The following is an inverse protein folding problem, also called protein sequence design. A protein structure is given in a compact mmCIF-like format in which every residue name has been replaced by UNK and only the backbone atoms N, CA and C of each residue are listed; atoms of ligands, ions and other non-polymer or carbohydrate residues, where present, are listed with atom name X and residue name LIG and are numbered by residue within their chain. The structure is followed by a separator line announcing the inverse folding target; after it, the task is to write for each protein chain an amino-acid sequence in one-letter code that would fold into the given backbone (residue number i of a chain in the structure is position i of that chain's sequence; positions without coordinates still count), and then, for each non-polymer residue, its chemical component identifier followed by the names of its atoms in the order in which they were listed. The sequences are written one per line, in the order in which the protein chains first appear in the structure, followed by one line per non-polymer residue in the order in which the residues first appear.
data_IF_631596803890
#
_entry.id   IF_631596803890
#
_cell.length_a   1.000
_cell.length_b   1.000
_cell.length_c   1.000
_cell.angle_alpha   90.00
_cell.angle_beta   90.00
_cell.angle_gamma   90.00
#
_symmetry.space_group_name_H-M   'P 1'
#
loop_
_entity.id
_entity.type
_entity.pdbx_description
1 polymer ?
#
# COMPACT_ATOMS: atom_id res chain seq x y z
N UNK A 1 -27.86 -13.57 -18.91
CA UNK A 1 -26.37 -13.50 -19.11
C UNK A 1 -25.58 -13.36 -17.76
N UNK A 2 -24.54 -13.68 -17.59
CA UNK A 2 -24.51 -13.36 -15.84
C UNK A 2 -23.44 -12.41 -16.04
N UNK A 3 -22.95 -11.59 -16.73
CA UNK A 3 -22.40 -10.41 -16.83
C UNK A 3 -23.40 -9.46 -17.96
N UNK A 4 -23.22 -8.12 -17.66
CA UNK A 4 -24.01 -6.94 -18.63
C UNK A 4 -22.88 -6.60 -19.52
N UNK A 5 -22.54 -6.69 -20.42
CA UNK A 5 -20.84 -6.54 -20.73
C UNK A 5 -21.51 -5.10 -21.48
N UNK A 6 -22.95 -4.54 -22.28
CA UNK A 6 -22.90 -3.76 -22.82
C UNK A 6 -23.16 -2.66 -22.19
N UNK A 7 -23.50 -2.83 -20.78
CA UNK A 7 -23.48 -1.97 -19.62
C UNK A 7 -22.42 -1.62 -19.13
N UNK A 8 -21.91 -2.58 -19.10
CA UNK A 8 -20.09 -2.48 -18.49
C UNK A 8 -19.47 -1.28 -19.41
N UNK A 9 -19.34 -1.27 -20.84
CA UNK A 9 -19.08 -0.68 -22.01
C UNK A 9 -19.66 0.58 -21.88
N UNK A 10 -20.76 0.83 -21.67
CA UNK A 10 -21.54 2.14 -21.53
C UNK A 10 -20.95 2.85 -20.70
N UNK A 11 -20.85 2.34 -19.79
CA UNK A 11 -20.27 2.84 -17.74
C UNK A 11 -19.07 3.40 -18.24
N UNK A 12 -18.16 2.50 -19.46
CA UNK A 12 -16.62 2.79 -19.03
C UNK A 12 -15.79 2.89 -17.81
N UNK A 13 -15.47 4.64 -17.71
CA UNK A 13 -14.36 4.58 -16.25
C UNK A 13 -15.60 5.55 -15.00
N UNK A 14 -17.18 5.51 -15.20
CA UNK A 14 -17.38 6.42 -15.09
C UNK A 14 -17.80 5.44 -12.94
N UNK A 15 -18.03 4.45 -12.75
CA UNK A 15 -18.16 3.98 -11.66
C UNK A 15 -16.62 3.50 -10.64
N UNK A 16 -15.10 4.20 -10.97
CA UNK A 16 -13.55 4.42 -10.56
C UNK A 16 -13.79 6.18 -10.36
N UNK A 17 -15.05 6.85 -11.02
CA UNK A 17 -14.43 8.37 -11.20
C UNK A 17 -14.45 9.20 -9.85
N UNK A 18 -15.39 8.74 -8.70
CA UNK A 18 -15.45 9.01 -7.25
C UNK A 18 -14.09 9.01 -6.82
N UNK A 19 -13.45 7.87 -6.87
CA UNK A 19 -12.12 7.48 -6.03
C UNK A 19 -11.05 8.31 -7.07
N UNK A 20 -10.95 8.65 -8.09
CA UNK A 20 -10.12 9.53 -8.87
C UNK A 20 -10.47 10.83 -8.47
N UNK A 21 -11.36 11.59 -8.67
CA UNK A 21 -12.37 12.45 -7.58
C UNK A 21 -11.11 12.66 -6.65
N UNK A 22 -11.49 11.67 -5.36
CA UNK A 22 -11.21 11.68 -3.86
C UNK A 22 -9.47 11.92 -4.22
N UNK A 23 -8.91 11.16 -4.65
CA UNK A 23 -7.38 11.12 -4.84
C UNK A 23 -6.85 12.54 -5.48
N UNK A 24 -7.80 13.33 -6.57
CA UNK A 24 -7.33 14.47 -7.18
C UNK A 24 -7.23 15.64 -6.15
N UNK A 25 -8.40 15.73 -5.16
CA UNK A 25 -8.50 16.29 -4.04
C UNK A 25 -7.50 16.22 -2.94
N UNK A 26 -6.50 15.33 -3.07
CA UNK A 26 -5.46 15.44 -1.65
C UNK A 26 -4.55 16.45 -2.12
N UNK A 27 -4.83 17.46 -1.30
CA UNK A 27 -3.77 19.21 -1.13
C UNK A 27 -2.36 18.85 -0.80
N UNK A 28 -2.62 18.09 0.83
CA UNK A 28 -0.81 18.09 1.00
C UNK A 28 -0.87 16.93 1.73
N UNK A 29 0.64 16.89 2.37
CA UNK A 29 1.15 15.58 3.34
C UNK A 29 -0.24 15.05 4.51
N UNK A 30 -0.60 15.65 4.89
CA UNK A 30 -1.57 15.47 5.88
C UNK A 30 -2.60 14.95 5.74
N UNK A 31 -3.28 15.16 4.07
CA UNK A 31 -4.84 15.00 3.37
C UNK A 31 -3.91 13.45 3.05
N UNK A 32 -3.21 13.56 2.24
CA UNK A 32 -1.96 12.38 1.68
C UNK A 32 -2.58 10.78 3.01
N UNK A 33 -1.73 11.29 4.22
CA UNK A 33 -1.66 10.92 5.59
C UNK A 33 -3.19 10.00 5.73
N UNK A 34 -4.10 11.28 6.33
CA UNK A 34 -5.33 10.25 6.41
C UNK A 34 -5.93 9.50 5.22
N UNK A 35 -5.64 10.03 3.83
CA UNK A 35 -6.10 9.05 2.87
C UNK A 35 -5.28 7.66 2.77
N UNK A 36 -4.48 7.55 3.05
CA UNK A 36 -3.78 6.15 3.50
C UNK A 36 -3.96 5.57 4.64
N UNK A 37 -4.33 6.13 5.64
CA UNK A 37 -4.72 5.33 7.10
C UNK A 37 -6.21 5.35 6.89
N UNK A 38 -7.33 5.44 6.64
CA UNK A 38 -8.49 5.22 5.53
C UNK A 38 -8.24 3.76 4.82
N UNK A 39 -7.46 3.66 4.49
CA UNK A 39 -7.28 2.28 3.35
C UNK A 39 -6.88 0.86 4.68
N UNK A 40 -6.33 1.46 5.96
CA UNK A 40 -6.15 0.39 7.16
C UNK A 40 -6.84 0.44 7.94
N UNK A 41 -7.88 -0.40 8.05
CA UNK A 41 -9.23 -0.70 8.78
C UNK A 41 -8.66 -1.92 9.52
N UNK A 42 -8.00 -2.18 10.58
CA UNK A 42 -7.99 -3.08 11.50
C UNK A 42 -9.00 -4.23 11.52
N UNK A 43 -10.03 -3.32 11.61
CA UNK A 43 -11.48 -3.48 12.47
C UNK A 43 -12.11 -4.59 11.21
N UNK A 44 -11.69 -4.32 9.84
CA UNK A 44 -12.52 -4.70 8.76
C UNK A 44 -11.65 -6.14 7.52
N UNK A 45 -10.88 -6.25 8.54
CA UNK A 45 -10.89 -7.64 7.59
C UNK A 45 -10.13 -8.73 8.50
N UNK A 46 -11.00 -10.13 8.95
CA UNK A 46 -9.97 -10.73 10.30
C UNK A 46 -9.68 -12.00 9.22
N UNK A 47 -10.76 -11.88 7.85
CA UNK A 47 -9.62 -13.07 7.03
C UNK A 47 -8.73 -12.96 6.15
N UNK A 48 -8.47 -11.56 5.87
CA UNK A 48 -6.70 -10.78 4.65
C UNK A 48 -6.13 -10.62 5.94
N UNK A 49 -6.42 -10.70 7.39
CA UNK A 49 -5.08 -11.18 8.30
C UNK A 49 -4.13 -12.10 8.44
N UNK A 50 -4.17 -13.11 7.87
CA UNK A 50 -3.65 -14.58 6.96
C UNK A 50 -2.59 -14.11 5.80
N UNK A 51 -2.98 -12.73 5.17
CA UNK A 51 -2.46 -12.83 3.94
C UNK A 51 -1.51 -11.31 4.15
N UNK A 52 -0.45 -11.69 4.23
CA UNK A 52 0.92 -10.45 4.78
C UNK A 52 1.04 -9.73 3.56
N UNK A 53 0.40 -9.99 2.35
CA UNK A 53 0.20 -9.24 0.99
C UNK A 53 -0.88 -8.02 1.18
N UNK A 54 -0.29 -7.15 1.12
CA UNK A 54 -1.48 -5.81 1.28
C UNK A 54 -1.08 -5.07 -0.26
N UNK A 55 -2.14 -4.50 -1.23
CA UNK A 55 -1.91 -3.44 -2.39
C UNK A 55 -1.63 -2.24 -1.64
N UNK A 56 -2.12 -1.78 -0.44
CA UNK A 56 -1.76 -0.48 0.00
C UNK A 56 -0.42 -0.36 0.85
N UNK A 57 -0.19 0.83 1.01
CA UNK A 57 1.54 0.85 1.52
C UNK A 57 1.67 0.46 2.72
N UNK A 58 0.68 0.15 3.98
CA UNK A 58 0.87 -0.92 4.77
C UNK A 58 0.09 -1.77 4.69
N UNK A 59 -0.05 -2.48 5.12
CA UNK A 59 -1.09 -3.72 6.23
C UNK A 59 -1.17 -3.23 7.47
N UNK A 60 -2.35 -3.62 8.03
CA UNK A 60 -2.02 -3.75 9.63
C UNK A 60 -2.95 -5.04 10.25
N UNK A 61 -2.06 -5.88 11.43
CA UNK A 61 -2.56 -6.78 12.28
C UNK A 61 -2.47 -6.56 13.46
N UNK A 62 -3.25 -6.97 14.30
CA UNK A 62 -3.32 -7.13 15.27
C UNK A 62 -3.36 -8.63 16.23
N UNK A 63 -2.27 -8.86 16.61
CA UNK A 63 -2.10 -10.41 17.67
C UNK A 63 -1.41 -10.34 18.41
N UNK A 64 -1.35 -11.01 19.76
CA UNK A 64 -0.77 -11.31 20.31
C UNK A 64 0.92 -10.61 20.35
N UNK A 65 1.22 -9.06 21.35
CA UNK A 65 2.71 -8.83 21.05
C UNK A 65 3.64 -9.96 21.64
N UNK A 66 4.59 -9.92 20.82
CA UNK A 66 5.79 -11.00 20.96
C UNK A 66 6.28 -10.34 22.08
N UNK A 67 6.48 -9.34 22.61
CA UNK A 67 7.35 -8.91 23.36
C UNK A 67 7.02 -9.04 25.08
N UNK A 68 5.31 -9.33 24.70
CA UNK A 68 4.51 -9.18 26.30
C UNK A 68 3.29 -9.33 25.58
N UNK A 69 2.78 -11.33 26.09
CA UNK A 69 2.59 -11.89 25.19
C UNK A 69 0.88 -12.01 26.57
N UNK A 70 1.08 -10.70 26.94
CA UNK A 70 -0.16 -10.57 27.81
C UNK A 70 -1.22 -9.70 26.98
N UNK A 71 -0.66 -8.72 26.05
CA UNK A 71 -1.37 -7.78 25.30
C UNK A 71 -1.34 -8.01 23.73
N UNK A 72 -2.63 -7.42 23.01
CA UNK A 72 -2.16 -7.17 21.96
C UNK A 72 -1.53 -6.08 21.48
N UNK A 73 -0.85 -6.57 20.28
CA UNK A 73 0.13 -5.26 19.62
C UNK A 73 -0.67 -5.53 18.21
N UNK A 74 -0.94 -3.74 17.27
CA UNK A 74 -0.64 -3.69 16.03
C UNK A 74 0.61 -3.64 15.43
N UNK A 75 0.60 -4.72 14.46
CA UNK A 75 1.54 -4.79 13.59
C UNK A 75 1.37 -3.96 11.78
N UNK A 76 2.92 -2.75 11.72
CA UNK A 76 2.53 -2.53 10.40
C UNK A 76 3.09 -3.26 9.31
N UNK A 77 2.85 -3.87 8.78
CA UNK A 77 3.12 -4.87 7.55
C UNK A 77 3.56 -4.14 6.07
N UNK A 78 4.41 -4.43 5.42
CA UNK A 78 5.37 -3.99 4.10
C UNK A 78 4.45 -4.02 3.37
N UNK A 79 3.86 -2.89 2.61
CA UNK A 79 3.21 -3.02 0.97
C UNK A 79 3.27 -2.04 0.41
N UNK A 80 3.10 -1.53 -0.44
CA UNK A 80 2.79 -0.71 -1.50
C UNK A 80 3.23 -1.23 -2.99
N UNK A 81 3.10 -2.40 -3.49
CA UNK A 81 3.93 -2.44 -4.07
C UNK A 81 3.01 -3.30 -5.12
N UNK A 82 2.79 -3.15 -6.68
CA UNK A 82 1.41 -3.62 -7.50
C UNK A 82 2.08 -5.08 -8.22
N UNK A 83 3.16 -4.84 -7.93
CA UNK A 83 4.09 -6.74 -8.36
C UNK A 83 4.18 -7.31 -6.67
N UNK A 84 4.18 -8.88 -7.22
CA UNK A 84 3.81 -9.90 -5.70
C UNK A 84 4.78 -9.15 -4.94
N UNK A 85 6.22 -8.98 -5.22
CA UNK A 85 7.06 -8.90 -4.15
C UNK A 85 8.34 -8.16 -4.56
N UNK A 86 9.51 -7.91 -3.72
CA UNK A 86 10.78 -6.79 -3.99
C UNK A 86 11.78 -7.28 -4.94
N UNK A 87 11.36 -8.79 -5.41
CA UNK A 87 12.15 -9.27 -6.26
C UNK A 87 12.04 -8.82 -7.75
N UNK A 88 10.82 -8.89 -7.85
CA UNK A 88 10.64 -8.20 -9.09
C UNK A 88 10.82 -6.86 -9.74
N UNK A 89 10.93 -6.12 -8.53
CA UNK A 89 11.92 -4.96 -8.59
C UNK A 89 12.76 -4.44 -9.12
N UNK A 90 13.70 -5.60 -7.96
CA UNK A 90 15.20 -5.37 -7.91
C UNK A 90 16.18 -6.65 -9.03
N UNK A 91 15.35 -7.38 -9.16
CA UNK A 91 16.37 -8.54 -10.11
C UNK A 91 16.42 -7.92 -11.49
N UNK A 92 17.45 -8.63 -11.79
CA UNK A 92 17.64 -8.42 -13.52
C UNK A 92 17.00 -9.55 -14.37
N UNK A 93 17.25 -9.36 -15.54
CA UNK A 93 16.89 -10.79 -16.84
C UNK A 93 15.47 -10.89 -16.77
N UNK A 94 14.48 -11.94 -16.46
CA UNK A 94 13.01 -12.33 -16.49
C UNK A 94 12.19 -10.95 -16.01
N UNK A 95 12.91 -11.10 -14.37
CA UNK A 95 11.98 -9.68 -13.58
C UNK A 95 12.25 -8.50 -14.34
N UNK A 96 12.91 -8.13 -15.06
CA UNK A 96 13.13 -6.74 -15.71
C UNK A 96 12.37 -6.64 -16.95
N UNK A 97 12.07 -7.77 -17.34
CA UNK A 97 11.06 -8.02 -18.76
C UNK A 97 9.44 -7.80 -18.03
N UNK A 98 8.97 -8.24 -17.19
CA UNK A 98 8.18 -8.14 -16.31
C UNK A 98 8.07 -6.65 -15.74
N UNK A 99 9.02 -6.30 -15.30
CA UNK A 99 8.81 -4.76 -14.75
C UNK A 99 8.74 -3.94 -15.78
N UNK A 100 8.94 -4.23 -17.18
CA UNK A 100 8.36 -3.43 -18.24
C UNK A 100 7.24 -3.68 -18.63
N UNK A 101 6.79 -4.36 -18.71
CA UNK A 101 5.37 -5.20 -18.99
C UNK A 101 4.48 -4.42 -17.90
N UNK A 102 4.87 -4.50 -16.94
CA UNK A 102 4.37 -3.92 -15.86
C UNK A 102 3.98 -2.17 -16.11
N UNK A 103 4.94 -1.89 -16.22
CA UNK A 103 5.17 -0.31 -16.57
C UNK A 103 4.08 0.08 -17.99
N UNK A 104 4.01 -1.00 -18.83
CA UNK A 104 2.97 -0.83 -20.03
C UNK A 104 1.68 -0.80 -19.52
N UNK A 105 1.15 -1.59 -18.85
CA UNK A 105 -0.02 -2.15 -18.10
C UNK A 105 -0.12 -0.89 -17.59
N UNK A 106 0.17 -0.10 -16.57
CA UNK A 106 -0.05 0.80 -15.77
C UNK A 106 -0.13 2.13 -17.02
N UNK A 107 1.03 2.40 -18.07
CA UNK A 107 0.23 3.22 -18.87
C UNK A 107 -0.63 3.23 -19.30
N UNK A 108 -1.05 2.09 -19.94
CA UNK A 108 -2.45 1.82 -20.36
C UNK A 108 -3.56 2.09 -19.45
N UNK A 109 -3.63 1.59 -18.21
CA UNK A 109 -4.56 1.96 -17.53
C UNK A 109 -4.76 3.02 -17.42
N UNK A 110 -3.62 4.21 -16.82
CA UNK A 110 -3.71 5.96 -16.59
C UNK A 110 -4.22 6.25 -17.73
N UNK A 111 -3.98 5.99 -19.29
CA UNK A 111 -4.78 6.49 -20.64
C UNK A 111 -6.12 6.28 -20.18
N UNK A 112 -6.68 4.72 -20.30
CA UNK A 112 -7.86 4.63 -19.86
C UNK A 112 -8.67 5.73 -18.81
N UNK A 113 -7.81 6.31 -17.89
CA UNK A 113 -8.66 6.91 -17.17
C UNK A 113 -8.62 8.33 -17.33
N UNK A 114 -8.19 8.90 -18.54
CA UNK A 114 -7.89 9.91 -19.03
C UNK A 114 -6.83 10.97 -18.92
N UNK A 115 -5.82 10.00 -18.35
CA UNK A 115 -4.55 11.05 -18.10
C UNK A 115 -3.38 11.16 -19.48
N UNK A 116 -3.36 12.25 -19.75
CA UNK A 116 -2.86 12.66 -20.85
C UNK A 116 -1.21 12.16 -20.65
N UNK A 117 -0.18 12.55 -19.34
CA UNK A 117 0.92 11.99 -19.03
C UNK A 117 1.03 10.42 -18.66
N UNK A 118 0.09 9.64 -19.44
CA UNK A 118 0.38 8.44 -19.21
C UNK A 118 1.23 7.65 -18.73
N UNK A 119 2.22 7.75 -19.87
CA UNK A 119 3.66 6.45 -19.67
C UNK A 119 4.85 7.23 -18.87
N UNK A 120 4.96 8.72 -18.81
CA UNK A 120 5.61 9.23 -17.74
C UNK A 120 5.25 9.46 -16.84
N UNK A 121 3.34 9.17 -16.00
CA UNK A 121 3.31 8.63 -14.92
C UNK A 121 3.69 7.17 -14.28
N UNK A 122 3.45 6.55 -15.57
CA UNK A 122 3.81 5.11 -15.17
C UNK A 122 5.23 4.97 -15.03
N UNK A 123 6.28 5.60 -15.52
CA UNK A 123 7.73 5.52 -14.86
C UNK A 123 7.98 5.71 -13.94
N UNK A 124 7.23 7.15 -13.61
CA UNK A 124 7.51 7.19 -11.82
C UNK A 124 6.71 6.95 -10.91
N UNK A 125 5.51 5.92 -11.31
CA UNK A 125 5.01 5.05 -10.22
C UNK A 125 5.87 3.73 -9.88
N UNK A 126 6.05 3.21 -11.17
CA UNK A 126 7.49 1.95 -11.03
C UNK A 126 8.68 2.17 -10.71
N UNK A 127 9.38 3.49 -10.81
CA UNK A 127 10.12 4.04 -9.85
C UNK A 127 10.38 4.68 -8.52
N UNK A 128 9.09 4.84 -7.87
CA UNK A 128 7.95 5.02 -6.86
C UNK A 128 8.62 3.52 -6.27
N UNK A 129 7.85 2.68 -6.66
CA UNK A 129 7.82 1.42 -5.74
C UNK A 129 8.99 0.82 -5.92
N UNK A 130 10.32 0.62 -6.92
CA UNK A 130 11.52 0.42 -6.98
C UNK A 130 12.52 0.72 -5.58
N UNK A 131 12.04 2.16 -5.18
CA UNK A 131 12.48 2.56 -3.64
C UNK A 131 11.75 1.82 -2.76
N UNK A 132 10.43 1.45 -3.05
CA UNK A 132 9.59 1.50 -1.98
C UNK A 132 10.20 -0.41 -1.47
N UNK A 133 10.36 -1.00 -3.02
CA UNK A 133 11.01 -2.34 -3.49
C UNK A 133 12.36 -2.59 -2.07
N UNK A 134 13.46 -1.79 -2.36
CA UNK A 134 14.39 -1.45 -1.72
C UNK A 134 14.47 -1.17 -0.21
N UNK A 135 13.29 -0.70 0.42
CA UNK A 135 13.12 -0.90 1.72
C UNK A 135 12.65 -1.90 2.49
N UNK A 136 11.84 -2.76 1.62
CA UNK A 136 11.47 -4.05 1.79
C UNK A 136 12.37 -5.06 2.76
N UNK A 137 12.08 -5.41 3.63
CA UNK A 137 12.45 -6.38 3.85
C UNK A 137 12.24 -7.93 3.33
N UNK A 138 13.50 -8.79 2.99
CA UNK A 138 13.58 -9.96 2.01
C UNK A 138 12.27 -11.17 2.77
N UNK A 139 11.79 -11.99 2.16
CA UNK A 139 11.15 -12.94 2.22
C UNK A 139 11.68 -13.88 3.70
N UNK A 140 13.30 -14.38 3.42
CA UNK A 140 13.77 -14.89 4.47
C UNK A 140 13.79 -14.04 5.94
N UNK A 141 13.84 -12.70 6.00
CA UNK A 141 14.01 -11.95 7.21
C UNK A 141 12.28 -11.19 7.63
N UNK A 142 11.35 -11.52 6.74
CA UNK A 142 9.92 -11.67 7.05
C UNK A 142 9.35 -12.74 8.02
N UNK A 143 10.12 -13.87 7.35
CA UNK A 143 9.56 -15.16 8.14
C UNK A 143 10.51 -15.37 9.44
N UNK A 144 11.30 -14.87 10.27
CA UNK A 144 12.11 -14.38 11.23
C UNK A 144 11.25 -13.81 11.84
N UNK A 145 10.52 -14.58 12.97
CA UNK A 145 9.92 -14.11 14.00
C UNK A 145 10.43 -12.98 15.22
N UNK A 146 11.41 -12.99 15.72
CA UNK A 146 12.66 -12.40 15.90
C UNK A 146 12.74 -11.08 15.76
N UNK A 147 13.03 -10.49 14.51
CA UNK A 147 12.66 -9.75 13.76
C UNK A 147 12.01 -8.58 13.41
N UNK A 148 10.64 -9.81 13.02
CA UNK A 148 8.71 -9.16 13.20
C UNK A 148 8.85 -8.32 14.60
N UNK A 149 9.51 -8.71 16.06
CA UNK A 149 9.24 -8.16 17.24
C UNK A 149 9.76 -6.53 17.36
N UNK A 150 9.98 -6.05 16.33
CA UNK A 150 11.05 -4.85 15.98
C UNK A 150 9.89 -3.57 17.05
N UNK A 151 9.70 -3.66 18.08
CA UNK A 151 8.49 -2.71 18.45
C UNK A 151 9.24 -1.24 18.92
N UNK A 152 8.30 0.05 18.14
CA UNK A 152 8.34 0.99 18.14
C UNK A 152 6.79 1.63 18.99
N UNK A 153 7.53 3.07 19.46
CA UNK A 153 6.22 3.45 20.55
C UNK A 153 5.78 4.81 19.40
N UNK A 154 4.65 5.05 19.18
CA UNK A 154 4.13 5.73 18.61
C UNK A 154 4.93 7.33 18.35
N UNK A 155 5.33 7.75 19.49
CA UNK A 155 6.38 9.31 19.52
C UNK A 155 7.51 9.11 18.82
N UNK A 156 8.30 7.21 18.56
CA UNK A 156 9.12 7.55 18.12
C UNK A 156 8.98 7.65 16.03
N UNK A 157 7.95 7.40 15.87
CA UNK A 157 7.53 7.03 14.20
C UNK A 157 7.72 8.46 13.56
N UNK A 158 7.69 9.65 14.27
CA UNK A 158 8.55 10.95 13.63
C UNK A 158 9.81 11.19 13.41
N UNK A 159 10.55 10.65 14.22
CA UNK A 159 12.15 11.15 14.27
C UNK A 159 12.46 9.94 13.37
N UNK A 160 11.59 8.59 13.35
CA UNK A 160 12.88 7.74 12.71
C UNK A 160 12.14 7.35 11.73
N UNK A 161 10.81 7.72 11.48
CA UNK A 161 10.40 7.73 9.90
C UNK A 161 9.68 9.03 9.28
N UNK A 162 10.85 9.69 9.13
CA UNK A 162 10.24 11.06 9.00
C UNK A 162 9.28 11.48 7.85
N UNK A 163 8.33 12.40 7.52
CA UNK A 163 7.78 12.64 5.91
C UNK A 163 6.71 12.30 5.76
N UNK A 164 5.72 11.57 6.76
CA UNK A 164 4.52 11.17 7.07
C UNK A 164 4.16 12.34 8.24
N UNK A 165 2.84 12.70 8.04
CA UNK A 165 1.98 13.23 9.56
C UNK A 165 1.84 11.96 9.92
N UNK A 166 2.23 10.78 11.14
CA UNK A 166 1.89 10.25 11.60
C UNK A 166 0.65 9.88 12.47
N UNK A 167 0.59 11.46 13.40
CA UNK A 167 -0.82 11.44 13.41
C UNK A 167 -2.12 11.33 13.05
N UNK A 168 -2.23 11.91 11.73
CA UNK A 168 -3.41 12.14 11.20
C UNK A 168 -3.27 10.67 10.49
N UNK A 169 -2.15 10.10 9.98
CA UNK A 169 -2.61 8.83 9.41
C UNK A 169 -2.84 7.52 10.80
N UNK A 170 -2.50 7.97 11.98
CA UNK A 170 -3.14 6.60 12.58
C UNK A 170 -4.02 7.02 13.08
N UNK A 171 -4.62 8.15 13.65
CA UNK A 171 -6.05 8.66 13.58
C UNK A 171 -7.10 7.91 12.96
N UNK A 172 -6.54 8.15 11.28
CA UNK A 172 -7.61 7.72 10.33
C UNK A 172 -7.88 5.94 10.35
N UNK A 173 -6.63 5.51 10.91
CA UNK A 173 -6.46 4.21 10.86
C UNK A 173 -7.25 3.77 12.38
N UNK A 174 -7.83 4.20 12.77
CA UNK A 174 -8.46 3.55 13.93
C UNK A 174 -7.41 3.59 15.50
N UNK A 175 -6.11 3.60 15.35
CA UNK A 175 -4.94 3.23 15.70
C UNK A 175 -4.19 4.44 17.02
N UNK A 176 -5.03 5.80 17.22
CA UNK A 176 -4.57 7.07 17.87
C UNK A 176 -4.99 6.90 19.29
N UNK A 177 -6.42 6.10 19.53
CA UNK A 177 -6.31 6.08 20.85
C UNK A 177 -6.59 4.70 21.94
N UNK A 178 -5.50 3.72 21.32
CA UNK A 178 -4.62 3.05 22.08
C UNK A 178 -3.74 3.23 22.68
N UNK A 179 -3.62 3.70 24.14
CA UNK A 179 -2.86 4.00 25.16
C UNK A 179 -2.15 2.90 25.79
#
# INVERSE_FOLDING_TARGET
AFMDEAGIEARGVAPVQPQLQAIAGIADKQALARTLGTTLRADVDLLNATNFYTPHLFGVWVSVDLLQPDRNAPYLVQGGLGMPDRDFYLQDGRMAELRKAYEGYVAQLLTLSGDTDAAAKAARIVALETRIARAHATQEETNDVQKGANAWKQADLAAKAPGMDWAAFLDAAGLSAQQ
#
